data_IF_312640301139
#
_entry.id   IF_312640301139
#
_cell.length_a   1.000
_cell.length_b   1.000
_cell.length_c   1.000
_cell.angle_alpha   90.00
_cell.angle_beta   90.00
_cell.angle_gamma   90.00
#
_symmetry.space_group_name_H-M   'P 1'
#
loop_
_entity.id
_entity.type
_entity.pdbx_description
1 polymer ?
#
# COMPACT_ATOMS: atom_id res chain seq x y z
N UNK A 1 -9.86 -34.77 11.39
CA UNK A 1 -10.86 -34.03 9.98
C UNK A 1 -11.05 -32.52 9.58
N UNK A 2 -10.27 -31.52 9.27
CA UNK A 2 -10.61 -30.35 9.11
C UNK A 2 -11.71 -29.88 8.86
N UNK A 3 -12.38 -29.09 9.45
CA UNK A 3 -13.94 -27.92 9.05
C UNK A 3 -13.45 -27.99 7.65
N UNK A 4 -14.76 -27.83 7.25
CA UNK A 4 -14.71 -27.97 5.34
C UNK A 4 -14.33 -25.92 5.21
N UNK A 5 -13.47 -25.82 4.91
CA UNK A 5 -12.86 -24.00 4.00
C UNK A 5 -13.88 -23.66 3.78
N UNK A 6 -14.27 -22.07 4.40
CA UNK A 6 -15.52 -21.21 3.74
C UNK A 6 -14.95 -20.93 2.23
N UNK A 7 -15.84 -19.93 1.76
CA UNK A 7 -15.53 -19.17 0.15
C UNK A 7 -14.81 -18.40 0.19
N UNK A 8 -14.17 -17.69 1.98
CA UNK A 8 -13.39 -16.70 1.43
C UNK A 8 -11.99 -17.84 2.06
N UNK A 9 -11.56 -18.30 2.06
CA UNK A 9 -10.88 -19.30 2.54
C UNK A 9 -10.01 -19.85 1.46
N UNK A 10 -11.17 -20.36 0.45
CA UNK A 10 -10.75 -20.89 -0.57
C UNK A 10 -10.05 -19.86 -1.70
N UNK A 11 -10.78 -18.67 -1.88
CA UNK A 11 -10.27 -17.73 -2.88
C UNK A 11 -9.38 -17.23 -2.41
N UNK A 12 -8.64 -16.79 -1.24
CA UNK A 12 -7.18 -16.32 -0.79
C UNK A 12 -6.29 -17.38 -0.83
N UNK A 13 -6.45 -19.32 -0.58
CA UNK A 13 -6.15 -19.91 -1.18
C UNK A 13 -5.17 -19.84 -2.57
N UNK A 14 -6.44 -19.14 -3.41
CA UNK A 14 -6.40 -19.30 -4.84
C UNK A 14 -5.91 -18.38 -5.00
N UNK A 15 -5.38 -17.14 -4.46
CA UNK A 15 -4.62 -16.11 -4.80
C UNK A 15 -2.96 -16.61 -4.01
N UNK A 16 -3.11 -16.63 -3.00
CA UNK A 16 -1.97 -17.05 -2.36
C UNK A 16 -1.31 -18.19 -3.49
N UNK A 17 -1.87 -19.50 -4.05
CA UNK A 17 -0.82 -20.30 -4.66
C UNK A 17 -0.72 -19.41 -6.47
N UNK A 18 -1.62 -18.56 -6.82
CA UNK A 18 -1.55 -17.79 -7.87
C UNK A 18 -0.18 -16.54 -7.68
N UNK A 19 0.12 -16.38 -6.37
CA UNK A 19 1.54 -15.47 -5.91
C UNK A 19 2.75 -16.55 -6.59
N UNK A 20 2.58 -17.35 -5.37
CA UNK A 20 3.66 -18.30 -5.24
C UNK A 20 4.22 -19.06 -6.98
N UNK A 21 3.22 -19.35 -7.56
CA UNK A 21 3.26 -19.32 -9.13
C UNK A 21 4.15 -17.94 -10.41
N UNK A 22 3.86 -17.27 -9.21
CA UNK A 22 4.07 -16.04 -10.19
C UNK A 22 2.78 -15.71 -11.45
N UNK A 23 1.87 -16.24 -11.15
CA UNK A 23 0.79 -16.18 -12.62
C UNK A 23 0.24 -14.50 -12.61
N UNK A 24 0.19 -14.93 -14.46
CA UNK A 24 -0.40 -13.25 -14.15
C UNK A 24 -1.74 -13.04 -13.83
N UNK A 25 -2.06 -11.74 -13.13
CA UNK A 25 -3.53 -11.47 -12.36
C UNK A 25 -4.51 -12.23 -13.49
N UNK A 26 -5.83 -13.13 -12.90
CA UNK A 26 -6.89 -13.67 -13.12
C UNK A 26 -7.98 -13.68 -12.00
N UNK A 27 -9.29 -12.82 -12.48
CA UNK A 27 -10.25 -12.27 -11.69
C UNK A 27 -10.49 -13.99 -10.94
N UNK A 28 -10.96 -14.26 -9.60
CA UNK A 28 -11.46 -15.32 -9.20
C UNK A 28 -12.69 -15.98 -9.36
N UNK A 29 -12.86 -17.07 -9.76
CA UNK A 29 -13.66 -17.56 -9.93
C UNK A 29 -15.33 -17.34 -9.77
N UNK A 30 -16.23 -17.17 -10.70
CA UNK A 30 -17.68 -16.27 -10.07
C UNK A 30 -17.96 -16.62 -8.64
N UNK A 31 -17.73 -17.80 -8.63
CA UNK A 31 -18.46 -18.44 -6.88
C UNK A 31 -17.86 -18.53 -5.65
N UNK A 32 -16.20 -17.38 -6.24
CA UNK A 32 -15.50 -17.06 -5.15
C UNK A 32 -15.02 -15.76 -5.02
N UNK A 33 -15.69 -14.60 -6.38
CA UNK A 33 -15.40 -13.46 -6.25
C UNK A 33 -16.46 -12.69 -5.23
N UNK A 34 -15.58 -11.71 -4.56
CA UNK A 34 -16.00 -10.99 -3.77
C UNK A 34 -17.26 -9.93 -4.36
N UNK A 35 -18.31 -9.84 -3.73
CA UNK A 35 -19.29 -9.00 -4.34
C UNK A 35 -19.61 -7.71 -3.63
N UNK A 36 -18.46 -7.62 -2.08
CA UNK A 36 -18.92 -6.31 -1.80
C UNK A 36 -17.17 -5.75 -1.04
N UNK A 37 -17.39 -4.82 -0.67
CA UNK A 37 -15.92 -4.35 -0.47
C UNK A 37 -15.48 -5.25 0.96
N UNK A 38 -16.50 -5.61 1.66
CA UNK A 38 -16.49 -6.35 3.16
C UNK A 38 -16.19 -7.71 2.97
N UNK A 39 -17.05 -8.25 1.99
CA UNK A 39 -16.37 -10.25 1.60
C UNK A 39 -15.05 -9.81 0.89
N UNK A 40 -14.59 -8.99 0.31
CA UNK A 40 -13.03 -8.46 -0.30
C UNK A 40 -12.28 -8.58 0.84
N UNK A 41 -12.46 -7.96 1.56
CA UNK A 41 -11.56 -7.66 2.92
C UNK A 41 -11.26 -8.97 3.95
N UNK A 42 -12.16 -9.65 3.82
CA UNK A 42 -12.84 -11.67 4.64
C UNK A 42 -11.84 -12.38 3.98
N UNK A 43 -11.64 -11.90 2.52
CA UNK A 43 -10.60 -12.74 1.52
C UNK A 43 -8.95 -12.45 1.94
N UNK A 44 -8.89 -10.80 2.22
CA UNK A 44 -7.71 -10.35 2.41
C UNK A 44 -6.90 -10.66 3.52
N UNK A 45 -7.73 -11.17 4.45
CA UNK A 45 -7.36 -10.76 5.85
C UNK A 45 -7.06 -12.77 5.23
N UNK A 46 -7.65 -13.33 5.63
CA UNK A 46 -7.14 -14.94 5.14
C UNK A 46 -6.08 -14.85 4.25
N UNK A 47 -6.00 -14.32 3.07
CA UNK A 47 -4.79 -14.01 1.96
C UNK A 47 -3.57 -13.50 2.83
N UNK A 48 -3.30 -12.35 3.79
CA UNK A 48 -2.79 -12.20 4.25
C UNK A 48 -2.26 -12.86 5.67
N UNK A 49 -3.18 -13.56 5.98
CA UNK A 49 -2.90 -14.45 6.78
C UNK A 49 -1.67 -16.11 6.57
N UNK A 50 -2.05 -16.20 5.05
CA UNK A 50 -1.11 -17.12 4.35
C UNK A 50 -0.10 -16.48 3.80
N UNK A 51 0.29 -15.10 3.54
CA UNK A 51 1.71 -15.08 3.58
C UNK A 51 1.87 -14.53 4.35
N UNK A 52 2.02 -14.06 5.84
CA UNK A 52 2.34 -13.83 7.12
C UNK A 52 3.34 -15.03 7.65
N UNK A 53 3.08 -16.07 7.29
CA UNK A 53 3.49 -17.79 7.56
C UNK A 53 4.92 -17.03 6.92
N UNK A 54 5.38 -17.04 5.90
CA UNK A 54 6.28 -16.85 5.60
C UNK A 54 7.03 -15.27 5.50
N UNK A 55 6.42 -14.24 5.65
CA UNK A 55 6.81 -13.18 5.66
C UNK A 55 6.76 -11.93 6.99
N UNK A 56 6.00 -12.76 8.24
CA UNK A 56 6.19 -12.01 9.56
C UNK A 56 5.08 -11.56 9.63
N UNK A 57 4.86 -11.14 10.74
CA UNK A 57 3.84 -10.28 11.05
C UNK A 57 3.50 -8.70 10.47
N UNK A 58 2.07 -8.61 10.53
CA UNK A 58 1.60 -7.03 10.24
C UNK A 58 3.06 -6.14 10.39
N UNK A 59 3.47 -5.11 9.55
CA UNK A 59 4.39 -3.90 9.81
C UNK A 59 3.47 -2.32 9.53
N UNK A 60 2.24 -2.44 8.92
CA UNK A 60 1.41 -1.51 8.29
C UNK A 60 0.63 -1.64 7.23
N UNK A 61 0.39 -0.16 6.68
CA UNK A 61 -0.93 -0.29 5.86
C UNK A 61 -0.39 0.36 4.48
N UNK A 62 -1.06 0.00 3.83
CA UNK A 62 -0.94 0.80 2.37
C UNK A 62 -2.52 1.56 1.86
N UNK A 63 -2.54 2.63 1.42
CA UNK A 63 -3.76 2.81 0.63
C UNK A 63 -3.69 2.81 -1.02
N UNK A 64 -4.86 2.31 -1.82
CA UNK A 64 -4.69 2.35 -3.29
C UNK A 64 -5.85 3.30 -3.16
N UNK A 65 -6.30 3.50 -4.49
CA UNK A 65 -6.98 4.92 -4.97
C UNK A 65 -7.11 5.84 -4.07
N UNK A 66 -6.29 6.38 -3.71
CA UNK A 66 -6.25 7.47 -2.85
C UNK A 66 -6.92 8.96 -3.49
N UNK A 67 -7.12 8.39 -4.61
CA UNK A 67 -7.84 9.94 -5.77
C UNK A 67 -9.38 9.59 -6.32
N UNK A 68 -9.92 10.77 -5.98
CA UNK A 68 -11.19 10.49 -6.63
C UNK A 68 -11.32 9.96 -8.41
N UNK A 69 -10.65 10.42 -9.12
CA UNK A 69 -10.15 9.97 -10.37
C UNK A 69 -10.18 8.19 -10.42
N UNK A 70 -9.00 7.54 -9.76
CA UNK A 70 -9.07 6.56 -9.64
C UNK A 70 -10.22 5.90 -9.32
N UNK A 71 -10.72 6.22 -7.87
CA UNK A 71 -11.80 5.52 -7.48
C UNK A 71 -13.13 5.78 -8.90
N UNK A 72 -13.72 6.46 -9.25
CA UNK A 72 -14.21 6.38 -10.73
C UNK A 72 -13.99 5.27 -11.63
N UNK A 73 -12.49 5.68 -12.25
CA UNK A 73 -12.43 4.31 -12.77
C UNK A 73 -12.34 2.63 -12.96
N UNK A 74 -12.46 2.49 -11.59
CA UNK A 74 -12.62 1.22 -10.94
C UNK A 74 -13.66 0.45 -10.98
N UNK A 75 -14.67 1.81 -10.29
CA UNK A 75 -16.01 2.10 -10.03
C UNK A 75 -16.84 1.89 -8.53
N UNK A 76 -15.73 2.73 -7.77
CA UNK A 76 -15.66 2.30 -6.62
C UNK A 76 -15.77 3.53 -6.26
N UNK A 77 -15.97 4.11 -4.63
CA UNK A 77 -16.76 5.33 -3.81
C UNK A 77 -15.86 5.35 -2.99
N UNK A 78 -14.46 4.60 -2.56
CA UNK A 78 -13.93 4.78 -1.52
C UNK A 78 -12.71 4.34 -1.71
N UNK A 79 -11.64 4.93 -1.21
CA UNK A 79 -10.23 4.31 -1.58
C UNK A 79 -10.20 2.70 -0.93
N UNK A 80 -8.87 2.10 -1.01
CA UNK A 80 -8.75 0.77 -0.41
C UNK A 80 -7.25 0.47 0.14
N UNK A 81 -7.43 -0.23 1.72
CA UNK A 81 -6.75 -0.41 1.90
C UNK A 81 -5.56 -1.82 1.88
N UNK A 82 -4.37 -2.04 1.48
CA UNK A 82 -3.53 -3.08 1.45
C UNK A 82 -2.71 -3.07 3.03
N UNK A 83 -2.22 -4.21 3.17
CA UNK A 83 -1.28 -4.48 4.18
C UNK A 83 -0.14 -4.84 4.32
N UNK A 84 0.82 -4.09 4.74
CA UNK A 84 2.85 -4.70 4.49
C UNK A 84 2.89 -5.54 5.66
N UNK A 85 3.94 -6.19 5.28
CA UNK A 85 4.49 -7.35 5.61
C UNK A 85 5.62 -7.13 6.64
N UNK A 86 6.17 -7.81 8.01
CA UNK A 86 7.94 -7.02 8.12
C UNK A 86 8.71 -7.09 7.47
N UNK A 87 9.10 -8.49 6.48
CA UNK A 87 10.00 -8.75 5.85
C UNK A 87 9.64 -8.20 4.51
N UNK A 88 8.81 -7.28 4.12
CA UNK A 88 8.63 -6.68 2.86
C UNK A 88 9.16 -5.21 3.15
N UNK A 89 9.05 -4.66 4.66
CA UNK A 89 9.70 -3.29 4.46
C UNK A 89 11.33 -3.24 4.32
N UNK A 90 11.83 -2.39 3.29
CA UNK A 90 12.90 -2.49 3.50
C UNK A 90 13.52 -0.88 3.66
N UNK A 91 14.76 -0.70 3.74
CA UNK A 91 15.35 0.71 4.40
C UNK A 91 16.61 1.03 2.98
N UNK A 92 16.42 2.00 2.79
CA UNK A 92 17.04 2.88 1.71
C UNK A 92 18.13 2.88 2.10
N UNK A 93 19.40 2.79 0.57
CA UNK A 93 18.77 2.00 0.02
C UNK A 93 18.90 0.91 -0.49
N UNK A 94 17.63 0.34 -0.77
CA UNK A 94 17.31 -1.37 -0.77
C UNK A 94 17.70 -1.58 -2.28
N UNK A 95 17.52 -3.29 -2.69
CA UNK A 95 17.63 -4.05 -3.80
C UNK A 95 16.34 -4.78 -4.00
N UNK A 96 15.82 -4.86 -4.74
CA UNK A 96 14.91 -5.47 -5.88
C UNK A 96 15.37 -6.72 -6.76
N UNK A 97 14.99 -7.63 -6.81
CA UNK A 97 14.89 -8.66 -8.12
C UNK A 97 13.82 -8.66 -9.30
N UNK A 98 14.03 -7.89 -10.18
CA UNK A 98 12.93 -8.16 -11.20
C UNK A 98 12.19 -9.03 -11.21
N UNK A 99 12.80 -10.16 -11.59
CA UNK A 99 13.01 -11.77 -11.84
C UNK A 99 11.41 -12.10 -10.88
N UNK A 100 11.52 -11.36 -9.32
CA UNK A 100 10.87 -11.87 -8.09
C UNK A 100 9.60 -11.71 -8.14
N UNK A 101 8.99 -10.75 -9.11
CA UNK A 101 7.87 -10.16 -10.02
C UNK A 101 7.45 -10.59 -11.24
N UNK A 102 5.94 -10.91 -11.75
CA UNK A 102 5.32 -10.95 -12.51
C UNK A 102 5.43 -9.44 -13.64
N UNK A 103 5.41 -8.62 -12.87
CA UNK A 103 5.18 -7.04 -13.10
C UNK A 103 5.59 -6.12 -12.19
N UNK A 104 7.03 -5.83 -11.70
CA UNK A 104 7.14 -5.02 -10.99
C UNK A 104 6.87 -3.31 -11.43
N UNK A 105 5.89 -2.78 -10.94
CA UNK A 105 5.38 -1.83 -10.17
C UNK A 105 6.04 -1.00 -9.41
N UNK A 106 6.63 0.64 -9.42
CA UNK A 106 6.79 1.54 -7.80
C UNK A 106 6.02 2.66 -8.24
N UNK A 107 5.26 2.96 -6.83
CA UNK A 107 4.56 4.30 -6.68
C UNK A 107 5.52 5.01 -5.48
N UNK A 108 5.37 6.64 -5.99
CA UNK A 108 6.05 7.27 -5.07
C UNK A 108 5.25 8.01 -3.79
N UNK A 109 5.57 7.65 -2.48
CA UNK A 109 4.69 8.01 -1.47
C UNK A 109 5.48 8.37 -0.01
N UNK A 110 4.99 9.38 0.87
CA UNK A 110 5.04 10.05 1.98
C UNK A 110 4.74 8.70 2.86
N UNK A 111 5.47 8.04 3.65
CA UNK A 111 5.34 7.01 5.01
C UNK A 111 5.18 7.67 6.08
N UNK A 112 4.64 6.89 7.25
CA UNK A 112 4.28 7.67 8.23
C UNK A 112 4.58 6.90 9.36
N UNK A 113 5.23 7.06 10.30
CA UNK A 113 4.98 5.77 11.76
C UNK A 113 4.39 6.37 12.70
N UNK A 114 3.87 5.14 13.49
CA UNK A 114 3.09 5.43 14.58
C UNK A 114 3.90 5.19 15.70
N UNK A 115 3.80 6.31 16.42
CA UNK A 115 5.12 6.71 17.59
C UNK A 115 4.33 5.73 19.13
N UNK A 116 2.84 5.51 18.71
CA UNK A 116 1.61 4.75 20.04
C UNK A 116 0.02 4.72 19.20
N UNK A 117 -0.36 3.26 20.02
CA UNK A 117 -1.27 2.66 19.21
C UNK A 117 -2.56 3.74 19.35
N UNK A 118 -3.60 3.47 18.22
CA UNK A 118 -4.31 4.23 17.69
C UNK A 118 -5.65 3.23 18.07
N UNK A 119 -6.48 3.13 19.42
CA UNK A 119 -7.43 1.84 19.73
C UNK A 119 -8.33 2.13 18.92
N UNK A 120 -9.35 1.61 18.54
CA UNK A 120 -10.36 1.50 17.49
C UNK A 120 -11.60 2.27 18.42
N UNK A 121 -11.46 2.23 19.86
CA UNK A 121 -12.43 3.27 20.64
C UNK A 121 -12.11 4.16 20.84
N UNK A 122 -11.24 5.31 20.19
CA UNK A 122 -11.29 6.61 20.10
C UNK A 122 -11.40 6.66 18.89
N UNK A 123 -12.18 6.03 17.49
CA UNK A 123 -12.32 6.60 16.42
C UNK A 123 -14.09 7.44 16.65
N UNK A 124 -14.29 8.21 15.91
CA UNK A 124 -13.44 8.93 14.87
C UNK A 124 -12.06 9.74 14.60
N UNK A 125 -11.32 9.18 13.81
CA UNK A 125 -10.09 9.67 13.78
C UNK A 125 -10.28 11.07 12.92
N UNK A 126 -9.55 11.69 13.11
CA UNK A 126 -9.07 12.87 11.58
C UNK A 126 -7.83 13.49 11.38
N UNK A 127 -7.85 14.18 10.23
CA UNK A 127 -6.36 14.76 9.83
C UNK A 127 -5.79 15.74 11.48
N UNK A 128 -6.32 16.25 12.02
CA UNK A 128 -5.64 16.72 13.45
C UNK A 128 -5.62 15.77 14.84
N UNK A 129 -6.46 14.99 14.54
CA UNK A 129 -6.22 13.79 15.94
C UNK A 129 -5.14 12.94 15.57
N UNK A 130 -5.08 12.36 14.84
CA UNK A 130 -4.16 11.65 14.51
C UNK A 130 -2.47 11.67 14.32
N UNK A 131 -2.24 13.42 14.15
CA UNK A 131 -0.99 13.97 14.48
C UNK A 131 -0.60 13.66 15.79
N UNK A 132 -1.05 13.48 16.74
CA UNK A 132 -0.25 13.24 17.85
C UNK A 132 -0.02 11.56 18.32
N UNK A 133 -0.32 11.01 17.44
CA UNK A 133 0.05 9.32 17.21
C UNK A 133 1.27 9.29 16.54
N UNK A 134 1.57 10.09 15.61
CA UNK A 134 3.07 10.19 14.69
C UNK A 134 4.34 10.24 14.68
N UNK A 135 5.12 9.81 15.12
CA UNK A 135 6.21 9.92 15.83
C UNK A 135 7.34 10.32 14.21
N UNK A 136 7.24 9.81 13.29
CA UNK A 136 7.84 9.92 11.95
C UNK A 136 7.43 10.24 10.71
N UNK A 137 8.02 11.44 9.62
CA UNK A 137 7.84 10.18 8.40
C UNK A 137 8.57 10.60 7.25
N UNK A 138 8.61 9.77 6.40
CA UNK A 138 9.53 9.90 5.53
C UNK A 138 9.01 9.68 4.05
N UNK A 139 10.38 9.79 3.17
CA UNK A 139 9.78 9.38 1.51
C UNK A 139 9.81 8.11 1.70
N UNK A 140 8.67 7.50 0.78
CA UNK A 140 8.66 5.79 0.28
C UNK A 140 8.64 5.20 -0.94
N UNK A 141 9.29 4.48 -1.33
CA UNK A 141 8.71 3.88 -3.09
C UNK A 141 8.09 2.63 -2.53
N UNK A 142 6.96 2.38 -2.71
CA UNK A 142 6.03 1.17 -2.44
C UNK A 142 6.59 0.37 -3.92
N UNK A 143 6.47 -0.91 -3.16
CA UNK A 143 6.66 -2.00 -4.33
C UNK A 143 5.44 -2.69 -4.55
N UNK A 144 4.95 -3.04 -5.95
CA UNK A 144 3.99 -3.39 -6.13
C UNK A 144 3.81 -4.69 -6.77
N UNK A 145 2.93 -5.60 -7.16
CA UNK A 145 3.16 -6.46 -8.91
C UNK A 145 1.53 -6.56 -8.97
N UNK A 146 1.28 -6.18 -9.89
CA UNK A 146 -0.22 -6.02 -10.37
C UNK A 146 -0.15 -7.00 -11.20
N UNK A 147 0.64 -7.97 -11.43
CA UNK A 147 0.72 -9.28 -12.39
C UNK A 147 0.11 -9.30 -13.58
N UNK A 148 0.68 -8.43 -14.26
CA UNK A 148 -0.01 -7.80 -15.74
C UNK A 148 -1.46 -7.88 -15.81
N UNK A 149 -2.14 -7.39 -15.05
CA UNK A 149 -3.61 -6.73 -14.84
C UNK A 149 -3.84 -6.07 -15.96
N UNK A 150 -4.89 -6.57 -16.68
CA UNK A 150 -5.59 -5.33 -17.60
C UNK A 150 -6.75 -4.41 -17.14
N UNK A 151 -5.88 -3.44 -16.93
CA UNK A 151 -6.67 -2.05 -16.07
C UNK A 151 -8.21 -1.56 -16.60
N UNK A 152 -8.30 -2.43 -18.18
CA UNK A 152 -9.45 -1.66 -19.14
C UNK A 152 -10.71 -3.04 -18.01
N UNK A 153 -10.56 -3.74 -17.48
CA UNK A 153 -11.64 -4.62 -16.69
C UNK A 153 -11.57 -4.41 -15.20
N UNK A 154 -10.84 -3.67 -14.69
CA UNK A 154 -11.06 -3.62 -13.31
C UNK A 154 -12.15 -3.18 -12.84
N UNK A 155 -13.04 -2.14 -13.60
CA UNK A 155 -14.58 -1.62 -13.11
C UNK A 155 -15.38 -3.37 -13.27
N UNK A 156 -15.02 -3.69 -13.66
CA UNK A 156 -16.16 -5.61 -14.24
C UNK A 156 -15.33 -6.18 -12.60
N UNK A 157 -14.52 -5.78 -12.30
CA UNK A 157 -14.06 -6.46 -10.37
C UNK A 157 -13.31 -5.63 -9.77
N UNK A 158 -14.53 -4.75 -8.95
CA UNK A 158 -13.99 -3.34 -8.78
C UNK A 158 -13.03 -4.19 -6.80
N UNK A 159 -13.81 -5.34 -6.27
CA UNK A 159 -13.16 -5.52 -5.26
C UNK A 159 -11.64 -6.65 -5.16
N UNK A 160 -11.74 -6.76 -6.36
CA UNK A 160 -10.97 -7.89 -6.63
C UNK A 160 -9.25 -7.63 -5.89
N UNK A 161 -9.28 -5.96 -6.50
CA UNK A 161 -7.71 -5.13 -6.29
C UNK A 161 -7.78 -5.24 -4.38
N UNK A 162 -9.03 -5.09 -3.50
CA UNK A 162 -8.81 -5.37 -2.27
C UNK A 162 -8.56 -7.02 -1.84
N UNK A 163 -9.32 -7.99 -2.32
CA UNK A 163 -8.88 -9.38 -2.47
C UNK A 163 -7.51 -9.90 -1.85
N UNK A 164 -7.10 -9.15 -3.34
CA UNK A 164 -5.40 -9.20 -3.47
C UNK A 164 -4.53 -8.27 -2.88
N UNK A 165 -4.79 -8.10 -1.45
CA UNK A 165 -3.81 -6.94 -1.20
C UNK A 165 -3.49 -5.57 -1.61
N UNK A 166 -4.28 -5.01 -2.66
CA UNK A 166 -4.11 -4.01 -3.32
C UNK A 166 -2.72 -4.22 -4.23
N UNK A 167 -2.03 -5.06 -4.47
CA UNK A 167 -1.12 -5.58 -5.23
C UNK A 167 0.24 -5.26 -4.61
N UNK A 168 -0.09 -5.31 -3.39
CA UNK A 168 1.71 -4.43 -2.50
C UNK A 168 1.92 -5.45 -2.47
N UNK A 169 3.54 -5.63 -2.33
CA UNK A 169 4.67 -6.46 -2.17
C UNK A 169 5.75 -5.83 -1.58
N UNK A 170 5.33 -5.06 -0.62
CA UNK A 170 6.09 -3.73 0.73
C UNK A 170 6.71 -2.46 0.32
N UNK A 171 7.53 -1.83 0.43
CA UNK A 171 7.83 -0.60 1.07
C UNK A 171 9.41 -0.66 0.73
N UNK A 172 9.89 0.48 0.03
CA UNK A 172 11.42 0.58 0.63
C UNK A 172 11.29 2.20 1.28
N UNK A 173 12.18 2.59 2.68
CA UNK A 173 11.36 3.69 3.37
C UNK A 173 13.10 4.34 3.64
N UNK A 174 12.22 5.64 3.30
CA UNK A 174 13.83 6.94 3.72
C UNK A 174 13.54 7.00 5.10
N UNK A 175 14.88 7.98 5.39
CA UNK A 175 15.27 7.97 6.75
C UNK A 175 14.23 8.73 7.33
N UNK A 176 13.62 8.10 8.63
CA UNK A 176 12.80 9.03 9.73
C UNK A 176 13.18 10.21 10.00
N UNK A 177 12.11 10.91 9.84
CA UNK A 177 12.15 12.21 10.57
C UNK A 177 10.96 13.08 11.32
N UNK A 178 11.77 13.01 12.59
CA UNK A 178 11.06 13.30 13.54
C UNK A 178 10.55 14.19 14.09
N UNK A 179 11.28 15.59 13.70
CA UNK A 179 11.05 16.82 13.44
C UNK A 179 9.62 17.42 12.24
N UNK A 180 9.02 16.55 12.47
CA UNK A 180 8.22 16.79 11.46
C UNK A 180 6.69 17.99 11.26
N UNK A 181 6.96 18.24 12.66
CA UNK A 181 5.57 18.71 12.80
C UNK A 181 5.25 20.39 12.44
N UNK A 182 6.73 20.97 11.49
CA UNK A 182 7.32 21.89 11.32
C UNK A 182 6.72 22.26 9.72
N UNK A 183 6.57 20.79 9.14
CA UNK A 183 6.68 20.73 7.27
C UNK A 183 5.09 20.66 7.27
N UNK A 184 4.64 21.45 6.61
CA UNK A 184 3.49 21.25 5.69
C UNK A 184 3.72 20.14 4.65
N UNK A 185 3.16 18.69 5.33
CA UNK A 185 3.39 17.83 4.71
C UNK A 185 2.18 17.65 2.96
N UNK A 186 1.66 18.29 2.86
CA UNK A 186 0.79 18.58 1.96
C UNK A 186 1.14 19.26 0.71
N UNK A 187 2.33 20.65 1.56
CA UNK A 187 2.68 21.08 0.67
C UNK A 187 4.26 20.27 -0.06
N UNK A 188 4.84 19.47 0.49
CA UNK A 188 6.19 19.24 -0.37
C UNK A 188 5.63 18.76 -1.19
N UNK A 189 7.29 19.09 -2.19
CA UNK A 189 7.38 18.63 -3.29
C UNK A 189 8.21 17.32 -3.44
N UNK A 190 7.77 16.47 -4.45
CA UNK A 190 8.85 15.10 -4.45
C UNK A 190 9.03 15.13 -6.32
N UNK A 191 10.29 14.91 -6.26
CA UNK A 191 10.42 14.39 -7.64
C UNK A 191 11.37 13.29 -7.42
N UNK A 192 10.31 12.22 -8.72
CA UNK A 192 11.34 11.18 -8.92
C UNK A 192 11.85 10.76 -10.38
N UNK A 193 13.25 10.68 -9.61
CA UNK A 193 14.04 9.96 -11.25
C UNK A 193 14.53 8.28 -11.62
N UNK A 194 14.89 7.82 -12.91
CA UNK A 194 14.98 6.74 -13.40
C UNK A 194 16.47 6.91 -13.59
N UNK A 195 17.40 6.45 -13.22
CA UNK A 195 19.15 6.33 -13.97
C UNK A 195 18.92 8.26 -14.14
N UNK A 196 18.64 8.94 -13.25
CA UNK A 196 19.06 10.40 -12.96
C UNK A 196 18.07 10.99 -13.86
N UNK A 197 17.26 10.60 -15.18
CA UNK A 197 16.27 11.17 -15.80
C UNK A 197 14.68 11.57 -14.76
N UNK A 198 14.07 12.56 -14.66
CA UNK A 198 13.28 12.83 -14.05
C UNK A 198 12.04 12.06 -15.13
N UNK A 199 10.98 11.28 -14.25
CA UNK A 199 10.01 10.73 -14.80
C UNK A 199 8.87 10.94 -13.95
N UNK A 200 8.43 11.48 -12.95
CA UNK A 200 7.49 12.68 -12.38
C UNK A 200 7.48 13.81 -11.50
N UNK A 201 7.20 14.57 -10.94
CA UNK A 201 6.62 15.47 -9.69
C UNK A 201 5.57 15.02 -9.41
N UNK A 202 5.21 15.32 -8.01
CA UNK A 202 4.22 16.08 -7.64
C UNK A 202 4.08 16.66 -6.24
N UNK A 203 2.89 16.85 -5.60
CA UNK A 203 3.10 17.21 -4.13
C UNK A 203 2.50 16.50 -2.98
N UNK A 204 2.63 16.65 -1.98
CA UNK A 204 1.99 15.50 -1.01
C UNK A 204 0.46 15.60 -1.09
N UNK A 205 -0.44 16.79 -1.18
CA UNK A 205 -2.05 16.91 -1.35
C UNK A 205 -2.14 16.15 -2.73
N UNK A 206 -1.85 15.75 -3.55
CA UNK A 206 -1.98 14.60 -4.57
C UNK A 206 -2.70 13.50 -4.10
N UNK A 207 -2.37 12.80 -2.46
CA UNK A 207 -2.53 11.90 -2.14
C UNK A 207 -3.73 12.24 -1.37
N UNK A 208 -4.93 12.44 -0.95
CA UNK A 208 -6.34 12.56 -0.81
C UNK A 208 -6.38 13.85 -0.17
N UNK A 209 -5.80 14.81 -0.84
CA UNK A 209 -5.28 16.38 -0.21
C UNK A 209 -4.55 16.73 0.42
N UNK A 210 -4.00 15.76 1.58
CA UNK A 210 -3.18 15.55 2.51
C UNK A 210 -2.71 14.34 3.07
N UNK A 211 -1.20 13.57 3.11
CA UNK A 211 -0.78 12.47 3.46
C UNK A 211 -1.83 12.24 4.68
N UNK A 212 -1.84 13.19 6.10
CA UNK A 212 -2.58 12.37 7.36
C UNK A 212 -3.92 12.01 7.09
N UNK A 213 -4.50 12.63 6.19
CA UNK A 213 -6.15 12.16 5.51
C UNK A 213 -6.57 10.70 5.41
N UNK A 214 -5.22 10.51 4.66
CA UNK A 214 -5.00 8.84 4.29
C UNK A 214 -4.42 8.17 6.17
N UNK A 215 -3.97 8.34 6.89
CA UNK A 215 -3.27 8.11 7.94
C UNK A 215 -4.93 7.98 8.66
N UNK A 216 -5.62 9.19 8.98
CA UNK A 216 -7.22 8.83 9.60
C UNK A 216 -7.72 8.45 8.79
N UNK A 217 -8.13 7.60 7.93
CA UNK A 217 -8.82 6.97 6.70
C UNK A 217 -8.71 5.84 7.41
N UNK A 218 -7.38 5.09 7.33
CA UNK A 218 -6.82 3.92 7.20
C UNK A 218 -7.55 3.30 9.27
N UNK A 219 -6.80 4.35 9.92
CA UNK A 219 -7.15 4.31 11.25
C UNK A 219 -8.63 4.15 11.51
N UNK A 220 -9.71 5.13 10.58
CA UNK A 220 -10.88 4.58 10.58
C UNK A 220 -11.74 3.26 9.90
N UNK A 221 -11.16 3.14 8.99
CA UNK A 221 -10.98 1.90 7.99
C UNK A 221 -11.23 0.18 9.35
N UNK A 222 -9.77 0.50 10.19
CA UNK A 222 -9.52 -0.41 10.91
C UNK A 222 -10.52 -0.67 12.22
N UNK A 223 -10.42 0.25 12.63
CA UNK A 223 -11.67 1.06 13.71
C UNK A 223 -13.31 0.16 13.56
N UNK A 224 -13.92 0.11 12.40
CA UNK A 224 -14.71 -0.54 11.79
C UNK A 224 -14.40 -1.83 11.94
N UNK A 225 -13.95 -2.68 12.07
CA UNK A 225 -13.15 -3.92 12.30
C UNK A 225 -12.41 -4.25 13.79
N UNK A 226 -12.96 -3.20 14.62
CA UNK A 226 -12.25 -3.15 16.71
C UNK A 226 -10.98 -3.62 16.39
N UNK A 227 -10.21 -3.08 15.20
CA UNK A 227 -8.38 -3.23 14.90
C UNK A 227 -8.18 -1.37 14.84
N UNK A 228 -7.19 -1.16 14.86
CA UNK A 228 -6.41 -0.27 15.08
C UNK A 228 -4.98 -0.11 14.48
N UNK A 229 -4.02 1.01 14.37
CA UNK A 229 -3.05 1.01 14.45
C UNK A 229 -1.84 0.90 15.21
N UNK A 230 -0.93 -0.16 15.41
CA UNK A 230 -0.37 -0.13 16.67
C UNK A 230 1.18 0.80 16.41
N UNK A 231 1.72 0.99 17.74
CA UNK A 231 3.09 1.60 17.71
C UNK A 231 4.42 0.99 16.60
N UNK A 232 4.82 1.27 15.95
CA UNK A 232 6.00 1.14 14.68
C UNK A 232 5.01 0.79 13.67
N UNK A 233 3.58 0.49 13.22
CA UNK A 233 3.49 0.45 12.01
C UNK A 233 3.64 1.77 11.18
N UNK A 234 3.41 1.36 10.44
CA UNK A 234 3.90 2.51 8.50
C UNK A 234 2.53 2.39 7.84
N UNK A 235 2.55 3.41 7.79
CA UNK A 235 1.40 4.03 6.72
C UNK A 235 2.03 4.64 5.21
N UNK A 236 1.80 3.85 4.70
CA UNK A 236 2.27 4.97 3.36
C UNK A 236 0.76 5.19 2.66
N UNK A 237 0.94 6.59 1.80
CA UNK A 237 0.02 7.27 2.38
C UNK A 237 -0.83 7.67 0.82
N UNK A 238 -0.49 6.57 -0.19
CA UNK A 238 -0.80 7.26 -1.69
C UNK A 238 0.36 7.53 -2.47
N UNK A 239 0.29 7.39 -3.96
CA UNK A 239 1.48 7.90 -4.61
C UNK A 239 0.94 9.17 -5.14
N UNK A 240 2.12 10.15 -4.61
CA UNK A 240 1.84 11.52 -5.14
C UNK A 240 2.36 11.82 -7.06
N UNK A 241 3.24 10.61 -7.96
CA UNK A 241 3.27 10.64 -8.83
C UNK A 241 2.71 9.45 -9.66
N UNK A 242 2.80 9.48 -10.76
CA UNK A 242 1.94 7.94 -11.62
C UNK A 242 3.11 7.13 -11.68
N UNK A 243 2.45 5.50 -11.35
CA UNK A 243 3.33 4.49 -11.13
C UNK A 243 4.11 4.41 -12.55
N UNK A 244 5.69 4.01 -11.77
CA UNK A 244 6.14 3.71 -13.35
C UNK A 244 6.64 2.02 -12.96
N UNK A 245 7.28 1.48 -13.89
CA UNK A 245 7.47 0.09 -14.47
C UNK A 245 8.89 0.19 -14.48
N UNK A 246 10.12 0.29 -14.02
CA UNK A 246 11.53 -0.01 -13.93
C UNK A 246 11.83 -1.20 -14.31
N UNK A 247 13.31 -1.43 -15.06
CA UNK A 247 13.48 -2.20 -15.26
C UNK A 247 14.78 -3.12 -15.09
N UNK A 248 15.41 -4.32 -14.98
CA UNK A 248 16.98 -4.77 -14.49
C UNK A 248 17.69 -3.62 -14.38
N UNK A 249 18.74 -3.26 -13.76
CA UNK A 249 19.49 -2.66 -13.91
C UNK A 249 19.09 -1.01 -14.01
N UNK A 250 17.82 -1.00 -13.46
CA UNK A 250 17.34 1.14 -13.08
C UNK A 250 17.81 0.88 -11.94
N UNK A 251 18.10 2.50 -11.51
CA UNK A 251 18.13 3.07 -10.47
C UNK A 251 16.99 4.16 -10.02
N UNK A 252 16.32 3.74 -9.08
CA UNK A 252 15.18 4.64 -8.75
C UNK A 252 15.31 5.43 -7.60
N UNK A 253 14.88 6.93 -7.39
CA UNK A 253 15.25 7.90 -6.99
C UNK A 253 14.22 8.87 -6.44
N UNK A 254 13.53 8.50 -5.60
CA UNK A 254 12.40 9.78 -4.66
C UNK A 254 12.86 10.71 -3.86
N UNK A 255 13.20 11.81 -4.32
CA UNK A 255 13.65 13.36 -3.54
C UNK A 255 12.51 13.70 -3.16
N UNK A 256 12.27 14.20 -1.58
CA UNK A 256 10.90 15.05 -0.84
C UNK A 256 11.07 16.12 -0.15
N UNK A 257 11.55 17.21 -0.55
CA UNK A 257 11.30 18.47 -0.15
C UNK A 257 11.30 18.17 1.37
N UNK A 258 12.62 18.22 2.19
CA UNK A 258 12.52 18.66 3.66
C UNK A 258 12.71 17.49 4.47
N UNK A 259 12.23 16.25 3.14
CA UNK A 259 12.04 14.68 3.63
C UNK A 259 13.14 13.83 3.46
N UNK A 260 14.07 14.14 2.42
CA UNK A 260 15.37 13.47 2.08
C UNK A 260 14.75 12.58 0.86
N UNK A 261 15.71 11.71 0.63
CA UNK A 261 15.48 10.68 -0.30
C UNK A 261 15.50 9.50 0.37
N UNK A 262 14.54 8.59 -0.86
CA UNK A 262 14.83 7.12 -0.90
C UNK A 262 14.41 6.51 -2.23
N UNK A 263 15.50 5.33 -2.47
CA UNK A 263 16.89 4.79 -3.45
C UNK A 263 16.17 3.27 -3.21
N UNK A 264 15.85 2.66 -4.97
CA UNK A 264 16.23 1.40 -5.34
C UNK A 264 16.61 1.39 -5.88
N UNK A 265 17.42 0.02 -5.82
CA UNK A 265 17.83 -0.50 -7.41
C UNK A 265 17.26 -1.80 -7.40
N UNK A 266 16.89 -1.99 -8.94
CA UNK A 266 16.22 -2.97 -9.97
C UNK A 266 17.28 -3.79 -10.21
N UNK A 267 17.64 -5.07 -9.83
CA UNK A 267 18.48 -6.08 -10.26
C UNK A 267 17.71 -7.16 -11.56
#
# INVERSE_FOLDING_TARGET
MEKPKNAAQRAAELLFESHERRADFTPLPAELAPRTAEDAYYIQDDFVALLAEKRGGIAGYKIALSSVEMQRYVGVDAPQAGVMLESTLHQTPARVRAQDYVRLIVEFEIAVQIARDMPAADAPYTRESVARYIGAVMPAIEIADDRNADYSQLARHPYELIADNCWNEGAVLGTPIEDWKRIDLGAVRGVATINGKQVGEGVGAAAMGHPLEAVAWIANHLARHGRGLVFRDVVITGSVITTKTPKPGDFVRFSVDRLGDVELRVD
#
